data_IF_660592614869
#
_entry.id   IF_660592614869
#
_cell.length_a   1.000
_cell.length_b   1.000
_cell.length_c   1.000
_cell.angle_alpha   90.00
_cell.angle_beta   90.00
_cell.angle_gamma   90.00
#
_symmetry.space_group_name_H-M   'P 1'
#
loop_
_entity.id
_entity.type
_entity.pdbx_description
1 polymer ?
#
# COMPACT_ATOMS: atom_id res chain seq x y z
N UNK A 1 35.78 -35.49 18.82
CA UNK A 1 36.94 -36.35 18.26
C UNK A 1 36.90 -36.99 16.85
N UNK A 2 37.06 -36.06 15.66
CA UNK A 2 38.31 -35.42 14.93
C UNK A 2 38.88 -36.19 13.83
N UNK A 3 39.33 -35.94 12.68
CA UNK A 3 39.35 -36.86 11.80
C UNK A 3 38.32 -37.48 10.65
N UNK A 4 38.68 -36.63 9.06
CA UNK A 4 39.02 -35.26 8.60
C UNK A 4 40.13 -36.10 7.77
N UNK A 5 39.92 -36.42 6.63
CA UNK A 5 41.37 -36.38 5.15
C UNK A 5 40.51 -36.68 4.32
N UNK A 6 39.99 -35.81 3.49
CA UNK A 6 40.88 -34.92 2.29
C UNK A 6 42.09 -35.08 1.41
N UNK A 7 41.96 -35.42 0.29
CA UNK A 7 42.43 -35.16 -1.08
C UNK A 7 41.74 -35.72 -2.11
N UNK A 8 41.72 -35.22 -3.76
CA UNK A 8 41.72 -34.26 -4.19
C UNK A 8 42.59 -34.76 -5.41
N UNK A 9 42.43 -34.88 -6.68
CA UNK A 9 43.01 -34.30 -7.77
C UNK A 9 41.79 -34.29 -9.21
N UNK A 10 40.67 -32.99 -9.47
CA UNK A 10 41.63 -32.38 -10.16
C UNK A 10 42.47 -33.05 -11.73
N UNK A 11 41.96 -33.38 -13.37
CA UNK A 11 41.21 -31.94 -14.00
C UNK A 11 40.90 -32.41 -15.21
N UNK A 12 40.25 -31.43 -15.94
CA UNK A 12 39.85 -31.69 -17.06
C UNK A 12 38.19 -31.46 -17.56
N UNK A 13 37.33 -30.64 -18.48
CA UNK A 13 38.09 -29.32 -19.26
C UNK A 13 37.03 -29.25 -19.90
N UNK A 14 36.01 -28.15 -20.19
CA UNK A 14 35.20 -27.43 -21.84
C UNK A 14 34.02 -28.10 -21.97
N UNK A 15 33.41 -27.48 -21.35
CA UNK A 15 31.97 -26.45 -22.52
C UNK A 15 31.47 -25.35 -21.73
N UNK A 16 31.21 -24.34 -21.49
CA UNK A 16 30.46 -23.52 -21.00
C UNK A 16 29.66 -23.18 -22.72
N UNK A 17 28.61 -23.43 -23.03
CA UNK A 17 27.54 -22.49 -23.71
C UNK A 17 26.65 -22.23 -23.25
N UNK A 18 26.25 -20.56 -23.41
CA UNK A 18 25.48 -19.63 -23.22
C UNK A 18 24.49 -19.96 -23.84
N UNK A 19 22.88 -20.04 -22.96
CA UNK A 19 21.74 -19.63 -24.04
C UNK A 19 21.75 -18.10 -24.41
N UNK A 20 21.90 -17.29 -25.12
CA UNK A 20 21.77 -15.92 -25.51
C UNK A 20 20.76 -16.26 -27.13
N UNK A 21 19.45 -15.69 -26.97
CA UNK A 21 19.05 -15.00 -28.30
C UNK A 21 18.07 -16.41 -29.02
N UNK A 22 17.02 -16.68 -29.07
CA UNK A 22 16.62 -17.07 -30.21
C UNK A 22 14.93 -16.69 -29.61
N UNK A 23 14.27 -15.34 -29.71
CA UNK A 23 13.02 -14.51 -30.07
C UNK A 23 13.46 -14.63 -32.16
N UNK A 24 12.71 -14.75 -32.89
CA UNK A 24 12.56 -15.05 -34.29
C UNK A 24 12.42 -16.52 -34.93
N UNK A 25 11.14 -17.04 -35.08
CA UNK A 25 10.99 -17.82 -35.61
C UNK A 25 9.23 -18.10 -36.09
N UNK A 26 8.65 -16.67 -35.69
CA UNK A 26 7.68 -16.97 -35.90
C UNK A 26 6.58 -16.14 -37.10
N UNK A 27 7.67 -16.49 -38.28
CA UNK A 27 6.87 -15.89 -39.63
C UNK A 27 7.78 -17.18 -41.17
N UNK A 28 7.24 -18.25 -40.94
CA UNK A 28 7.49 -18.93 -42.07
C UNK A 28 6.24 -19.99 -42.27
N UNK A 29 5.37 -20.30 -42.56
CA UNK A 29 4.80 -21.35 -43.15
C UNK A 29 3.30 -20.97 -43.45
N UNK A 30 2.84 -19.94 -44.32
CA UNK A 30 1.60 -19.61 -44.77
C UNK A 30 1.98 -19.47 -46.17
N UNK A 31 2.60 -20.61 -47.00
CA UNK A 31 2.00 -20.79 -48.42
C UNK A 31 1.83 -22.32 -48.50
N UNK A 32 1.36 -22.50 -49.52
CA UNK A 32 1.14 -24.11 -50.19
C UNK A 32 -0.26 -24.73 -48.90
N UNK A 33 -1.08 -24.59 -49.66
CA UNK A 33 -2.16 -25.49 -50.78
C UNK A 33 -3.32 -24.69 -51.06
N UNK A 34 -3.25 -23.95 -52.50
CA UNK A 34 -4.59 -23.74 -53.05
C UNK A 34 -4.92 -24.38 -54.23
N UNK A 35 -5.89 -24.96 -54.55
CA UNK A 35 -6.40 -26.42 -55.68
C UNK A 35 -6.65 -27.67 -55.03
N UNK A 36 -7.99 -28.27 -54.92
CA UNK A 36 -9.38 -27.63 -55.88
C UNK A 36 -10.39 -28.07 -55.01
N UNK A 37 -11.12 -26.93 -55.37
CA UNK A 37 -12.93 -26.97 -55.35
C UNK A 37 -13.24 -25.65 -55.55
N UNK A 38 -14.55 -25.68 -56.85
CA UNK A 38 -14.69 -24.14 -56.78
C UNK A 38 -16.55 -24.68 -56.08
N UNK A 39 -16.69 -23.68 -55.03
CA UNK A 39 -17.98 -23.30 -55.22
C UNK A 39 -19.02 -22.30 -55.11
N UNK A 40 -19.87 -21.85 -55.83
CA UNK A 40 -20.61 -20.98 -56.50
C UNK A 40 -20.58 -19.08 -55.96
N UNK A 41 -20.79 -18.12 -56.57
CA UNK A 41 -20.32 -16.66 -55.99
C UNK A 41 -21.89 -16.53 -54.96
N UNK A 42 -22.79 -17.30 -54.65
CA UNK A 42 -24.05 -16.51 -54.30
C UNK A 42 -24.11 -17.04 -52.99
N UNK A 43 -22.98 -17.12 -52.33
CA UNK A 43 -23.25 -17.67 -50.32
C UNK A 43 -22.35 -16.63 -49.69
N UNK A 44 -21.67 -15.82 -50.15
CA UNK A 44 -20.79 -14.97 -49.74
C UNK A 44 -21.15 -13.23 -49.36
N UNK A 45 -22.51 -13.22 -49.24
CA UNK A 45 -23.21 -11.92 -48.84
C UNK A 45 -23.56 -11.64 -47.44
N UNK A 46 -23.59 -12.73 -46.86
CA UNK A 46 -24.54 -12.52 -45.40
C UNK A 46 -23.20 -13.38 -44.12
N UNK A 47 -21.89 -13.77 -44.46
CA UNK A 47 -20.95 -13.76 -43.33
C UNK A 47 -19.88 -13.11 -42.75
N UNK A 48 -20.28 -11.66 -43.75
CA UNK A 48 -19.05 -10.91 -43.45
C UNK A 48 -19.27 -9.60 -42.36
N UNK A 49 -20.09 -9.81 -41.53
CA UNK A 49 -20.74 -8.94 -40.42
C UNK A 49 -20.85 -8.91 -39.30
N UNK A 50 -20.42 -10.66 -38.74
CA UNK A 50 -19.96 -11.29 -37.65
C UNK A 50 -18.96 -11.26 -37.40
N UNK A 51 -17.59 -10.71 -36.97
CA UNK A 51 -16.52 -11.13 -36.74
C UNK A 51 -15.37 -9.98 -36.85
N UNK A 52 -15.58 -8.80 -36.65
CA UNK A 52 -14.85 -7.86 -36.90
C UNK A 52 -14.34 -7.91 -35.21
N UNK A 53 -13.05 -8.69 -34.79
CA UNK A 53 -12.23 -8.78 -33.48
C UNK A 53 -11.88 -7.18 -33.42
N UNK A 54 -12.72 -6.98 -32.59
CA UNK A 54 -12.74 -5.56 -30.96
C UNK A 54 -11.22 -5.33 -30.95
N UNK A 55 -10.66 -4.55 -31.97
CA UNK A 55 -8.96 -4.04 -31.47
C UNK A 55 -8.77 -3.51 -29.64
N UNK A 56 -7.74 -4.26 -29.31
CA UNK A 56 -7.26 -4.00 -28.11
C UNK A 56 -7.86 -2.36 -27.11
N UNK A 57 -7.72 -1.26 -28.60
CA UNK A 57 -8.42 -0.32 -27.75
C UNK A 57 -10.02 -0.16 -27.83
N UNK A 58 -10.46 -0.76 -28.21
CA UNK A 58 -12.05 -0.85 -27.90
C UNK A 58 -12.38 -1.40 -26.73
N UNK A 59 -11.68 -2.31 -26.48
CA UNK A 59 -12.11 -3.17 -25.06
C UNK A 59 -11.34 -2.27 -24.24
N UNK A 60 -10.47 -1.73 -23.76
CA UNK A 60 -10.33 -0.45 -23.03
C UNK A 60 -10.87 0.72 -23.20
N UNK A 61 -11.91 0.94 -24.01
CA UNK A 61 -12.95 2.25 -23.87
C UNK A 61 -13.99 2.07 -23.24
N UNK A 62 -14.45 0.40 -23.66
CA UNK A 62 -15.86 0.31 -22.92
C UNK A 62 -15.61 0.31 -21.43
N UNK A 63 -14.39 -0.17 -20.93
CA UNK A 63 -14.00 -0.61 -19.74
C UNK A 63 -14.00 1.02 -19.03
N UNK A 64 -13.28 1.59 -19.42
CA UNK A 64 -13.64 3.28 -18.62
C UNK A 64 -14.96 3.82 -18.27
N UNK A 65 -16.01 3.21 -19.09
CA UNK A 65 -17.56 3.37 -18.65
C UNK A 65 -17.75 2.60 -17.70
N UNK A 66 -17.32 1.48 -17.53
CA UNK A 66 -17.63 0.44 -16.05
C UNK A 66 -16.42 1.30 -14.90
N UNK A 67 -17.42 2.21 -14.22
CA UNK A 67 -16.58 3.03 -13.16
C UNK A 67 -16.30 2.50 -11.82
N UNK A 68 -14.53 2.08 -12.49
CA UNK A 68 -13.15 1.64 -11.34
C UNK A 68 -12.49 2.72 -11.27
N UNK A 69 -13.29 3.88 -9.85
CA UNK A 69 -12.29 4.41 -9.39
C UNK A 69 -10.69 4.42 -8.89
N UNK A 70 -9.91 5.06 -8.95
CA UNK A 70 -8.71 5.31 -8.68
C UNK A 70 -8.16 4.18 -7.96
N UNK A 71 -7.96 2.69 -8.68
CA UNK A 71 -6.80 1.75 -9.25
C UNK A 71 -4.94 2.10 -9.40
N UNK A 72 -3.99 2.40 -8.66
CA UNK A 72 -3.47 2.91 -9.16
C UNK A 72 -2.63 2.08 -11.20
N UNK A 73 -2.38 2.39 -11.73
CA UNK A 73 -2.34 2.20 -12.87
C UNK A 73 -1.51 0.55 -13.71
N UNK A 74 -0.91 0.29 -12.48
CA UNK A 74 0.14 -0.65 -12.28
C UNK A 74 -0.66 -2.04 -12.12
N UNK A 75 -1.74 -2.28 -11.15
CA UNK A 75 -2.27 -2.90 -10.31
C UNK A 75 -3.73 -3.22 -11.50
N UNK A 76 -3.93 -1.90 -12.30
CA UNK A 76 -4.96 -2.39 -13.53
C UNK A 76 -4.23 -2.95 -14.65
N UNK A 77 -2.91 -2.62 -14.93
CA UNK A 77 -2.37 -3.64 -15.93
C UNK A 77 -1.94 -5.30 -15.59
N UNK A 78 -1.62 -5.35 -14.11
CA UNK A 78 -1.39 -7.03 -13.39
C UNK A 78 -2.59 -7.30 -13.40
N UNK A 79 -3.66 -6.72 -13.03
CA UNK A 79 -5.31 -7.42 -13.65
C UNK A 79 -5.28 -8.01 -15.00
N UNK A 80 -5.42 -6.74 -15.86
CA UNK A 80 -5.20 -6.88 -17.35
C UNK A 80 -4.39 -8.14 -17.96
N UNK A 81 -3.30 -7.97 -17.35
CA UNK A 81 -2.56 -9.29 -18.22
C UNK A 81 -2.80 -10.81 -17.65
N UNK A 82 -3.29 -10.38 -16.55
CA UNK A 82 -4.54 -11.32 -15.85
C UNK A 82 -5.74 -12.07 -16.51
N UNK A 83 -6.25 -11.25 -17.03
CA UNK A 83 -7.63 -11.46 -17.71
C UNK A 83 -7.37 -12.17 -19.13
N UNK A 84 -6.43 -10.90 -19.61
CA UNK A 84 -6.39 -12.12 -21.10
C UNK A 84 -5.22 -13.30 -20.94
N UNK A 85 -4.27 -13.51 -19.90
CA UNK A 85 -3.87 -14.65 -19.75
C UNK A 85 -4.58 -16.25 -19.44
N UNK A 86 -5.90 -15.63 -18.77
CA UNK A 86 -7.10 -16.48 -18.46
C UNK A 86 -7.67 -16.79 -20.06
N UNK A 87 -8.07 -15.79 -20.58
CA UNK A 87 -9.17 -15.75 -21.90
C UNK A 87 -8.11 -16.62 -22.62
N UNK A 88 -6.88 -16.60 -22.89
CA UNK A 88 -6.05 -16.52 -23.70
C UNK A 88 -5.86 -18.56 -23.57
N UNK A 89 -5.74 -18.96 -22.31
CA UNK A 89 -5.85 -20.65 -22.17
C UNK A 89 -7.31 -21.17 -22.10
N UNK A 90 -8.77 -19.98 -21.24
CA UNK A 90 -9.65 -20.66 -22.05
C UNK A 90 -9.77 -21.17 -24.05
N UNK A 91 -9.11 -20.28 -24.46
CA UNK A 91 -9.68 -20.42 -25.56
C UNK A 91 -8.79 -21.59 -26.31
N UNK A 92 -7.78 -21.66 -26.04
CA UNK A 92 -6.91 -23.02 -26.08
C UNK A 92 -7.30 -24.01 -25.84
N UNK A 93 -7.84 -24.19 -24.51
CA UNK A 93 -8.44 -25.08 -24.00
C UNK A 93 -9.56 -25.83 -24.82
N UNK A 94 -10.22 -24.36 -24.49
CA UNK A 94 -11.44 -25.09 -26.12
C UNK A 94 -11.40 -25.62 -27.62
N UNK A 95 -10.41 -25.16 -27.82
CA UNK A 95 -10.04 -25.22 -29.44
C UNK A 95 -8.90 -26.73 -28.95
N UNK A 96 -8.10 -27.55 -27.89
CA UNK A 96 -7.83 -28.64 -28.11
C UNK A 96 -8.96 -29.54 -27.54
N UNK A 97 -10.28 -29.00 -26.83
CA UNK A 97 -11.57 -30.22 -26.70
C UNK A 97 -12.50 -30.19 -27.69
N UNK A 98 -12.13 -29.37 -29.00
CA UNK A 98 -12.62 -29.62 -30.40
C UNK A 98 -11.92 -30.91 -30.49
N UNK A 99 -10.41 -30.24 -30.60
CA UNK A 99 -9.35 -31.48 -31.65
C UNK A 99 -9.56 -32.85 -30.79
N UNK A 100 -9.94 -32.98 -29.95
CA UNK A 100 -9.42 -33.94 -28.60
C UNK A 100 -11.11 -34.80 -29.25
N UNK A 101 -12.05 -34.07 -29.59
CA UNK A 101 -13.57 -34.21 -29.80
C UNK A 101 -13.35 -35.41 -31.28
N UNK A 102 -12.69 -34.44 -32.45
CA UNK A 102 -12.36 -35.29 -33.49
C UNK A 102 -11.44 -36.30 -33.05
N UNK A 103 -10.58 -36.44 -32.53
CA UNK A 103 -9.14 -37.58 -32.05
C UNK A 103 -10.39 -39.07 -31.87
N UNK A 104 -11.36 -38.47 -30.93
CA UNK A 104 -12.60 -39.24 -30.47
C UNK A 104 -13.34 -39.65 -31.17
N UNK A 105 -13.85 -39.17 -32.49
CA UNK A 105 -14.38 -39.78 -33.64
C UNK A 105 -13.28 -40.85 -34.27
N UNK A 106 -12.51 -40.85 -34.43
CA UNK A 106 -11.42 -41.24 -35.27
C UNK A 106 -10.83 -42.86 -34.14
N UNK A 107 -11.05 -42.33 -32.93
CA UNK A 107 -10.90 -43.90 -32.17
C UNK A 107 -12.37 -44.62 -32.44
N UNK A 108 -13.44 -43.86 -31.96
CA UNK A 108 -14.90 -44.58 -32.04
C UNK A 108 -15.16 -45.08 -33.56
N UNK A 109 -14.54 -44.63 -34.60
CA UNK A 109 -14.65 -45.29 -36.11
C UNK A 109 -13.45 -46.48 -35.96
N UNK A 110 -12.94 -46.55 -35.52
CA UNK A 110 -11.62 -48.01 -35.32
C UNK A 110 -10.57 -47.62 -36.07
N UNK A 111 -10.17 -45.88 -36.55
CA UNK A 111 -9.16 -45.16 -37.04
C UNK A 111 -8.15 -45.01 -35.88
N UNK A 112 -7.22 -45.96 -35.45
CA UNK A 112 -6.55 -45.75 -33.85
C UNK A 112 -5.41 -44.58 -34.43
N UNK A 113 -4.85 -45.16 -35.47
CA UNK A 113 -3.87 -44.12 -36.25
C UNK A 113 -3.83 -43.09 -36.30
N UNK A 114 -4.68 -42.41 -37.05
CA UNK A 114 -5.72 -40.82 -36.99
C UNK A 114 -5.89 -40.37 -35.74
N UNK A 115 -5.99 -41.39 -34.46
CA UNK A 115 -6.74 -41.01 -32.98
C UNK A 115 -5.53 -40.53 -32.31
N UNK A 116 -4.39 -41.96 -32.54
CA UNK A 116 -3.24 -41.51 -31.75
C UNK A 116 -2.55 -40.31 -32.23
N UNK A 117 -2.29 -39.88 -33.78
CA UNK A 117 -1.72 -38.97 -34.14
C UNK A 117 -2.40 -37.45 -33.38
N UNK A 118 -3.38 -37.26 -33.86
CA UNK A 118 -4.08 -36.41 -32.71
C UNK A 118 -4.35 -36.19 -31.56
N UNK A 119 -4.27 -37.23 -30.83
CA UNK A 119 -4.21 -37.20 -29.33
C UNK A 119 -2.59 -36.60 -28.69
N UNK A 120 -1.46 -37.11 -29.48
CA UNK A 120 -0.39 -36.82 -29.40
C UNK A 120 0.11 -35.39 -29.95
N UNK A 121 -0.56 -35.06 -31.05
CA UNK A 121 -0.52 -33.52 -31.50
C UNK A 121 -1.43 -32.56 -30.10
N UNK A 122 -2.44 -33.03 -29.00
CA UNK A 122 -2.99 -32.42 -28.47
C UNK A 122 -1.58 -32.25 -26.81
N UNK A 123 -0.92 -33.20 -26.39
CA UNK A 123 -0.31 -33.34 -25.45
C UNK A 123 1.28 -33.03 -25.82
N UNK A 124 1.35 -32.45 -27.33
CA UNK A 124 2.45 -31.52 -27.64
C UNK A 124 2.69 -30.34 -27.15
N UNK A 125 1.02 -29.54 -27.03
CA UNK A 125 0.20 -28.61 -26.98
C UNK A 125 0.30 -28.29 -25.65
N UNK A 126 -0.12 -29.27 -24.82
CA UNK A 126 -0.83 -29.36 -23.33
C UNK A 126 -0.27 -30.73 -22.83
N UNK A 127 0.49 -31.09 -22.29
CA UNK A 127 1.33 -32.48 -21.52
C UNK A 127 0.25 -32.31 -20.56
N UNK A 128 -0.61 -31.62 -19.89
CA UNK A 128 -1.60 -31.81 -18.63
C UNK A 128 -3.17 -32.12 -19.37
N UNK A 129 -3.46 -32.87 -20.49
CA UNK A 129 -4.44 -32.63 -20.89
C UNK A 129 -4.68 -34.47 -21.06
N UNK A 130 -5.49 -34.76 -19.67
CA UNK A 130 -5.71 -35.74 -19.24
C UNK A 130 -6.38 -37.10 -20.15
N UNK A 131 -7.25 -36.07 -20.72
CA UNK A 131 -8.22 -36.96 -21.67
C UNK A 131 -7.75 -37.27 -23.03
N UNK A 132 -6.51 -36.87 -23.65
CA UNK A 132 -5.72 -36.79 -24.68
C UNK A 132 -4.60 -38.07 -24.45
N UNK A 133 -3.77 -37.90 -22.95
CA UNK A 133 -3.32 -38.96 -22.46
C UNK A 133 -3.70 -40.22 -22.59
N UNK A 134 -5.07 -40.21 -21.86
CA UNK A 134 -5.62 -41.10 -22.19
C UNK A 134 -6.47 -42.32 -23.20
N UNK A 135 -6.92 -41.13 -24.12
CA UNK A 135 -6.77 -41.72 -25.61
C UNK A 135 -5.70 -42.17 -26.46
N UNK A 136 -4.78 -41.50 -26.15
CA UNK A 136 -3.76 -42.05 -26.78
C UNK A 136 -2.90 -43.57 -26.38
N UNK A 137 -3.37 -43.44 -24.77
CA UNK A 137 -2.62 -44.63 -24.06
C UNK A 137 -3.80 -45.97 -24.52
N UNK A 138 -4.70 -45.79 -25.18
CA UNK A 138 -6.04 -46.68 -25.55
C UNK A 138 -5.92 -46.71 -27.29
N UNK A 139 -5.47 -45.74 -28.05
CA UNK A 139 -5.02 -46.00 -29.66
C UNK A 139 -3.96 -47.05 -29.55
N UNK A 140 -2.65 -46.84 -28.80
CA UNK A 140 -1.42 -47.35 -28.94
C UNK A 140 -2.02 -48.93 -29.02
N UNK A 141 -2.51 -48.82 -27.27
CA UNK A 141 -2.90 -50.85 -27.24
C UNK A 141 -4.20 -51.50 -28.04
N UNK A 142 -4.65 -50.68 -29.23
CA UNK A 142 -5.25 -50.88 -29.78
C UNK A 142 -4.72 -50.98 -31.46
N UNK A 143 -3.35 -50.35 -32.07
CA UNK A 143 -2.95 -49.95 -32.90
C UNK A 143 -2.24 -51.09 -33.74
N UNK A 144 -2.38 -51.90 -35.10
CA UNK A 144 -2.29 -53.18 -35.54
C UNK A 144 -2.31 -54.39 -35.40
N UNK A 145 -3.92 -54.24 -34.61
CA UNK A 145 -4.74 -56.13 -34.54
C UNK A 145 -6.02 -55.63 -35.32
N UNK A 146 -5.67 -57.16 -35.99
CA UNK A 146 -6.51 -57.69 -36.83
C UNK A 146 -7.79 -57.56 -36.71
N UNK A 147 -8.50 -57.47 -35.34
CA UNK A 147 -9.83 -57.85 -34.38
C UNK A 147 -9.94 -56.62 -33.53
N UNK A 148 -9.38 -55.28 -34.38
CA UNK A 148 -9.62 -54.40 -32.85
C UNK A 148 -10.65 -54.02 -32.42
N UNK A 149 -12.23 -54.27 -33.17
CA UNK A 149 -13.01 -54.27 -32.16
C UNK A 149 -13.30 -55.29 -30.74
N UNK A 150 -12.97 -56.61 -31.46
CA UNK A 150 -12.63 -57.18 -30.29
C UNK A 150 -11.57 -56.87 -28.85
N UNK A 151 -10.07 -56.58 -29.31
CA UNK A 151 -9.41 -56.14 -28.74
C UNK A 151 -9.99 -54.51 -27.34
N UNK A 152 -10.43 -53.89 -28.31
CA UNK A 152 -11.39 -52.88 -27.53
C UNK A 152 -12.72 -52.98 -26.56
N UNK A 153 -12.69 -54.21 -26.80
CA UNK A 153 -13.92 -54.53 -26.03
C UNK A 153 -13.31 -55.23 -24.87
N UNK A 154 -12.78 -55.76 -25.51
CA UNK A 154 -11.11 -56.59 -23.98
C UNK A 154 -11.23 -55.66 -23.18
N UNK A 155 -10.13 -54.59 -23.99
CA UNK A 155 -9.48 -53.80 -22.77
C UNK A 155 -10.01 -52.81 -21.74
N UNK A 156 -11.47 -52.84 -22.21
CA UNK A 156 -12.49 -51.94 -21.63
C UNK A 156 -13.36 -52.77 -20.21
N UNK A 157 -13.46 -54.39 -20.74
CA UNK A 157 -13.46 -54.59 -20.21
C UNK A 157 -12.30 -54.92 -18.68
N UNK A 158 -11.50 -55.34 -19.20
CA UNK A 158 -10.05 -55.22 -18.20
C UNK A 158 -9.61 -54.35 -17.38
N UNK A 159 -9.76 -52.90 -18.35
CA UNK A 159 -9.97 -51.84 -17.04
C UNK A 159 -11.52 -51.84 -16.19
N UNK A 160 -12.39 -51.86 -16.45
CA UNK A 160 -13.53 -52.16 -15.97
C UNK A 160 -13.20 -53.06 -14.96
N UNK A 161 -12.72 -54.25 -14.97
CA UNK A 161 -12.56 -55.09 -13.90
C UNK A 161 -11.38 -54.70 -13.05
N UNK A 162 -10.25 -53.84 -13.24
CA UNK A 162 -9.31 -53.67 -12.85
C UNK A 162 -9.95 -51.93 -11.84
N UNK A 163 -10.52 -51.45 -12.19
CA UNK A 163 -11.37 -50.36 -11.03
C UNK A 163 -12.28 -50.85 -10.59
N UNK A 164 -12.91 -52.26 -10.37
CA UNK A 164 -13.52 -52.65 -9.15
C UNK A 164 -12.67 -53.36 -8.58
N UNK A 165 -11.30 -53.66 -8.84
CA UNK A 165 -10.49 -54.49 -7.70
C UNK A 165 -9.94 -53.20 -6.99
N UNK A 166 -9.84 -51.87 -7.48
CA UNK A 166 -9.56 -51.09 -6.72
C UNK A 166 -10.82 -50.23 -5.46
N UNK A 167 -12.10 -50.58 -6.22
CA UNK A 167 -13.24 -50.76 -4.88
C UNK A 167 -13.09 -51.49 -4.00
N UNK A 168 -12.92 -53.05 -4.55
CA UNK A 168 -12.94 -53.93 -3.50
C UNK A 168 -12.13 -53.74 -2.31
N UNK A 169 -10.93 -53.39 -3.27
CA UNK A 169 -9.48 -53.38 -1.66
C UNK A 169 -9.82 -51.73 -1.08
N UNK A 170 -11.35 -51.21 -1.26
CA UNK A 170 -11.55 -50.02 -0.39
C UNK A 170 -10.92 -48.71 -0.98
N UNK A 171 -10.23 -49.02 -2.02
CA UNK A 171 -9.58 -47.46 -2.91
C UNK A 171 -10.39 -46.73 -3.74
N UNK A 172 -11.46 -46.09 -3.25
CA UNK A 172 -12.75 -45.38 -3.55
C UNK A 172 -11.91 -44.13 -4.58
N UNK A 173 -10.93 -43.46 -4.01
CA UNK A 173 -10.72 -42.59 -4.96
C UNK A 173 -10.17 -42.83 -6.96
N UNK A 174 -9.11 -43.93 -6.15
CA UNK A 174 -8.32 -44.83 -7.23
C UNK A 174 -9.44 -45.63 -8.19
N UNK A 175 -10.39 -46.06 -7.81
CA UNK A 175 -11.75 -46.53 -8.25
C UNK A 175 -12.49 -45.89 -9.40
N UNK A 176 -12.84 -44.96 -8.69
CA UNK A 176 -13.25 -43.80 -8.92
C UNK A 176 -12.82 -43.26 -10.58
N UNK A 177 -11.38 -43.35 -10.34
CA UNK A 177 -10.78 -42.45 -11.53
C UNK A 177 -10.79 -43.73 -12.72
N UNK A 178 -10.16 -44.20 -12.13
CA UNK A 178 -10.42 -45.63 -13.23
C UNK A 178 -11.84 -46.36 -13.97
N UNK A 179 -12.80 -45.98 -13.45
CA UNK A 179 -13.90 -46.37 -13.57
C UNK A 179 -14.74 -44.81 -14.28
N UNK A 180 -14.28 -43.55 -14.06
CA UNK A 180 -14.40 -42.48 -15.17
C UNK A 180 -13.65 -42.81 -16.49
N UNK A 181 -12.39 -43.25 -16.58
CA UNK A 181 -11.88 -43.79 -17.68
C UNK A 181 -12.88 -44.67 -18.31
N UNK A 182 -13.35 -45.48 -18.25
CA UNK A 182 -13.89 -47.05 -18.41
C UNK A 182 -15.39 -45.71 -19.27
N UNK A 183 -16.07 -44.90 -18.50
CA UNK A 183 -17.31 -44.01 -18.88
C UNK A 183 -16.83 -43.40 -20.49
N UNK A 184 -15.61 -42.92 -19.97
CA UNK A 184 -14.90 -41.86 -21.54
C UNK A 184 -15.29 -42.72 -22.63
N UNK A 185 -14.16 -43.69 -22.39
CA UNK A 185 -14.29 -44.62 -23.73
C UNK A 185 -15.16 -45.49 -23.80
N UNK A 186 -16.08 -45.92 -23.44
CA UNK A 186 -17.16 -46.70 -23.52
C UNK A 186 -18.34 -45.64 -22.83
N UNK A 187 -18.85 -44.41 -23.42
CA UNK A 187 -20.82 -43.88 -22.72
C UNK A 187 -21.36 -44.92 -23.35
N UNK A 188 -21.46 -45.84 -23.80
CA UNK A 188 -22.89 -46.51 -24.17
C UNK A 188 -22.89 -47.65 -23.08
N UNK A 189 -21.64 -48.38 -21.99
CA UNK A 189 -21.96 -49.38 -21.20
C UNK A 189 -22.67 -48.68 -19.70
N UNK A 190 -23.32 -49.55 -19.89
CA UNK A 190 -24.47 -49.23 -19.03
C UNK A 190 -23.91 -50.05 -17.54
N UNK A 191 -22.82 -50.74 -17.33
CA UNK A 191 -22.32 -51.42 -16.06
C UNK A 191 -21.80 -50.63 -15.89
N UNK A 192 -20.86 -49.30 -16.32
CA UNK A 192 -19.92 -48.84 -15.89
C UNK A 192 -20.59 -47.21 -15.69
N UNK A 193 -21.66 -47.31 -16.08
CA UNK A 193 -22.33 -45.83 -15.44
C UNK A 193 -23.44 -46.67 -14.25
N UNK A 194 -23.73 -47.52 -13.89
CA UNK A 194 -24.48 -47.46 -12.96
C UNK A 194 -22.96 -47.71 -11.81
N UNK A 195 -22.01 -48.87 -12.03
CA UNK A 195 -20.90 -48.41 -11.27
C UNK A 195 -20.39 -46.76 -10.62
N UNK A 196 -20.08 -46.22 -11.84
CA UNK A 196 -19.68 -44.72 -11.33
C UNK A 196 -20.53 -44.66 -10.77
N UNK A 197 -22.10 -44.44 -10.93
CA UNK A 197 -22.87 -43.53 -9.85
C UNK A 197 -22.82 -43.97 -8.44
N UNK A 198 -22.68 -45.40 -8.33
CA UNK A 198 -22.28 -46.16 -6.75
C UNK A 198 -20.86 -45.54 -6.47
N UNK A 199 -19.97 -45.49 -6.95
CA UNK A 199 -18.53 -44.97 -6.45
C UNK A 199 -18.72 -43.97 -6.39
N UNK A 200 -19.58 -42.53 -7.36
CA UNK A 200 -19.96 -41.30 -6.68
C UNK A 200 -19.97 -41.40 -5.26
N UNK A 201 -21.46 -41.87 -4.66
CA UNK A 201 -22.26 -41.86 -3.42
C UNK A 201 -21.10 -42.49 -2.83
N UNK A 202 -20.35 -43.49 -2.85
CA UNK A 202 -19.41 -43.72 -2.00
C UNK A 202 -18.05 -42.85 -1.68
N UNK A 203 -17.90 -42.46 -2.91
CA UNK A 203 -16.96 -41.30 -2.81
C UNK A 203 -17.51 -39.67 -1.98
N UNK A 204 -18.14 -39.55 -2.27
CA UNK A 204 -19.02 -38.34 -1.31
C UNK A 204 -19.08 -39.04 0.13
N UNK A 205 -19.42 -40.47 0.45
CA UNK A 205 -19.47 -40.78 1.85
C UNK A 205 -18.07 -40.62 2.66
N UNK A 206 -17.20 -41.28 1.75
CA UNK A 206 -15.63 -41.13 1.85
C UNK A 206 -14.83 -39.79 2.16
N UNK A 207 -15.53 -38.43 1.58
CA UNK A 207 -14.88 -37.32 1.74
C UNK A 207 -15.28 -36.37 2.96
N UNK A 208 -16.96 -37.18 2.55
CA UNK A 208 -17.95 -36.83 3.82
C UNK A 208 -17.39 -37.19 5.83
N UNK A 209 -16.75 -38.80 5.96
CA UNK A 209 -16.16 -39.13 6.69
C UNK A 209 -14.50 -38.72 7.05
N UNK A 210 -13.89 -38.17 6.33
CA UNK A 210 -12.36 -37.58 6.45
C UNK A 210 -12.20 -36.12 6.83
N UNK A 211 -14.03 -35.69 6.53
CA UNK A 211 -13.77 -34.50 6.87
C UNK A 211 -14.71 -34.01 8.17
N UNK A 212 -15.65 -35.33 8.62
CA UNK A 212 -15.62 -35.37 10.02
C UNK A 212 -14.62 -35.59 10.73
N UNK A 213 -13.36 -36.79 10.29
CA UNK A 213 -12.33 -37.04 10.92
C UNK A 213 -11.37 -35.94 11.37
N UNK A 214 -11.52 -35.40 10.44
CA UNK A 214 -10.50 -33.80 10.20
C UNK A 214 -10.88 -33.03 11.32
N UNK A 215 -12.60 -32.85 11.35
CA UNK A 215 -12.90 -31.68 12.31
C UNK A 215 -12.94 -32.47 13.80
N UNK A 216 -12.94 -33.67 14.19
CA UNK A 216 -12.57 -34.23 15.69
C UNK A 216 -11.19 -34.28 15.82
N UNK A 217 -10.00 -34.31 14.74
CA UNK A 217 -9.31 -33.88 15.18
C UNK A 217 -8.42 -32.40 15.34
N UNK A 218 -9.59 -31.29 15.85
CA UNK A 218 -9.32 -30.20 15.18
C UNK A 218 -9.27 -29.44 13.72
N UNK A 219 -8.74 -30.10 12.97
CA UNK A 219 -8.29 -29.69 11.77
C UNK A 219 -9.48 -28.84 11.22
N UNK A 220 -9.92 -28.12 10.97
CA UNK A 220 -11.32 -27.27 10.52
C UNK A 220 -10.78 -26.88 9.23
N UNK A 221 -9.65 -26.55 8.92
CA UNK A 221 -9.26 -26.22 7.39
C UNK A 221 -9.17 -27.77 6.63
N UNK A 222 -8.90 -28.54 7.18
CA UNK A 222 -8.85 -29.73 6.10
C UNK A 222 -9.92 -30.55 6.30
N UNK A 223 -11.35 -30.27 7.59
CA UNK A 223 -12.37 -30.38 7.55
C UNK A 223 -13.30 -29.94 6.34
N UNK A 224 -13.43 -28.71 6.03
CA UNK A 224 -13.92 -27.95 4.86
C UNK A 224 -13.31 -28.25 3.52
N UNK A 225 -11.81 -28.41 3.36
CA UNK A 225 -11.65 -29.36 2.51
C UNK A 225 -12.23 -30.32 1.91
N UNK A 226 -12.20 -31.35 2.23
CA UNK A 226 -12.72 -32.88 2.44
C UNK A 226 -14.29 -32.60 2.42
N UNK A 227 -14.60 -31.62 3.13
CA UNK A 227 -16.29 -31.40 3.19
C UNK A 227 -16.82 -30.71 1.68
N UNK A 228 -16.41 -30.11 1.02
CA UNK A 228 -16.11 -29.17 -0.07
C UNK A 228 -16.25 -30.15 -1.15
N UNK A 229 -15.17 -31.30 -0.59
CA UNK A 229 -14.95 -32.27 -1.96
C UNK A 229 -15.98 -32.98 -1.97
N UNK A 230 -16.48 -33.52 -0.72
CA UNK A 230 -17.92 -34.11 -1.06
C UNK A 230 -19.48 -33.55 -1.38
N UNK A 231 -18.85 -32.03 -1.18
CA UNK A 231 -20.22 -31.47 -2.04
C UNK A 231 -19.85 -30.84 -3.89
N UNK A 232 -18.56 -31.00 -4.21
CA UNK A 232 -18.25 -31.21 -5.37
C UNK A 232 -18.64 -32.18 -6.25
N UNK A 233 -19.05 -33.25 -5.51
CA UNK A 233 -19.77 -34.87 -6.23
C UNK A 233 -21.13 -34.64 -5.92
N UNK A 234 -21.79 -34.32 -4.99
CA UNK A 234 -22.81 -34.15 -4.92
C UNK A 234 -23.46 -32.31 -4.83
N UNK A 235 -23.51 -31.42 -5.18
CA UNK A 235 -23.80 -30.06 -5.02
C UNK A 235 -24.94 -29.62 -4.49
N UNK A 236 -25.95 -30.49 -4.09
CA UNK A 236 -26.96 -30.40 -3.58
C UNK A 236 -27.28 -31.37 -2.35
N UNK A 237 -26.40 -31.90 -1.33
CA UNK A 237 -26.14 -32.33 -0.12
C UNK A 237 -26.68 -31.12 0.97
N UNK A 238 -27.78 -31.62 1.70
CA UNK A 238 -28.41 -30.41 3.06
C UNK A 238 -27.54 -30.73 3.78
N UNK A 239 -26.97 -32.39 4.26
CA UNK A 239 -26.22 -32.26 5.33
C UNK A 239 -24.68 -32.15 5.07
N UNK A 240 -24.12 -32.09 3.80
CA UNK A 240 -22.82 -31.65 3.79
C UNK A 240 -22.71 -29.96 3.98
N UNK A 241 -23.61 -29.30 3.22
CA UNK A 241 -23.87 -27.55 3.67
C UNK A 241 -24.18 -27.55 5.13
N UNK A 242 -24.56 -28.46 5.99
CA UNK A 242 -25.02 -27.85 7.13
C UNK A 242 -23.70 -27.77 7.95
N UNK A 243 -22.74 -29.01 7.50
CA UNK A 243 -21.89 -29.03 8.39
C UNK A 243 -20.74 -28.11 7.95
N UNK A 244 -20.57 -27.72 6.73
CA UNK A 244 -19.45 -26.44 6.43
C UNK A 244 -20.11 -24.92 6.72
N UNK A 245 -21.24 -24.95 6.72
CA UNK A 245 -21.40 -23.44 7.67
C UNK A 245 -21.26 -23.58 8.93
N UNK A 246 -21.32 -24.72 9.64
CA UNK A 246 -21.00 -24.77 11.78
C UNK A 246 -19.62 -24.51 11.19
N UNK A 247 -18.86 -25.23 10.71
CA UNK A 247 -17.51 -25.40 10.41
C UNK A 247 -16.67 -24.17 9.93
N UNK A 248 -17.50 -23.36 9.37
CA UNK A 248 -16.96 -21.64 8.82
C UNK A 248 -17.60 -20.95 9.99
N UNK A 249 -18.63 -20.52 10.19
CA UNK A 249 -18.85 -19.99 11.39
C UNK A 249 -17.80 -20.35 12.64
N UNK A 250 -17.52 -21.55 13.34
CA UNK A 250 -16.40 -21.85 13.85
C UNK A 250 -15.34 -21.23 14.08
N UNK A 251 -15.02 -21.41 12.33
CA UNK A 251 -13.38 -20.90 12.05
C UNK A 251 -13.19 -19.13 11.91
N UNK A 252 -14.73 -18.48 11.84
CA UNK A 252 -15.00 -17.22 11.67
C UNK A 252 -14.91 -16.88 13.27
N UNK A 253 -15.47 -17.41 14.38
CA UNK A 253 -15.56 -17.29 15.53
C UNK A 253 -13.54 -17.44 16.20
N UNK A 254 -13.03 -18.22 15.90
CA UNK A 254 -11.74 -18.46 15.85
C UNK A 254 -11.03 -17.23 15.79
N UNK A 255 -10.92 -16.82 14.17
CA UNK A 255 -10.68 -15.67 13.86
C UNK A 255 -10.83 -14.39 14.39
N UNK A 256 -12.16 -14.51 14.35
CA UNK A 256 -12.74 -13.17 15.48
C UNK A 256 -12.16 -12.63 16.93
N UNK A 257 -12.00 -14.64 17.74
CA UNK A 257 -11.43 -13.90 19.41
C UNK A 257 -9.81 -13.74 19.19
N UNK A 258 -9.42 -14.38 18.05
CA UNK A 258 -7.87 -14.17 18.01
C UNK A 258 -7.41 -12.89 17.74
N UNK A 259 -8.45 -12.12 16.84
CA UNK A 259 -8.09 -10.72 17.00
C UNK A 259 -8.30 -10.01 17.40
N UNK A 260 -9.31 -10.29 18.21
CA UNK A 260 -9.96 -9.93 19.56
C UNK A 260 -8.63 -9.87 21.08
N UNK A 261 -8.48 -10.87 21.04
CA UNK A 261 -7.04 -11.10 21.76
C UNK A 261 -5.80 -10.45 21.72
N UNK A 262 -5.43 -10.15 20.09
CA UNK A 262 -4.24 -9.13 19.46
C UNK A 262 -5.11 -7.79 20.40
N UNK A 263 -6.12 -7.38 19.62
CA UNK A 263 -6.70 -6.07 20.43
C UNK A 263 -6.24 -5.49 21.22
N UNK A 264 -6.71 -6.89 22.19
CA UNK A 264 -7.02 -6.41 24.13
C UNK A 264 -5.23 -6.33 24.84
N UNK A 265 -4.24 -7.02 23.84
CA UNK A 265 -2.99 -6.97 24.16
C UNK A 265 -2.41 -5.38 23.93
N UNK A 266 -2.49 -5.07 22.69
CA UNK A 266 -2.75 -3.57 22.24
C UNK A 266 -3.02 -2.74 22.96
N UNK A 267 -4.30 -2.70 23.90
CA UNK A 267 -4.78 -2.02 24.97
C UNK A 267 -4.31 -2.27 26.27
N UNK A 268 -3.78 -3.24 26.60
CA UNK A 268 -3.01 -3.00 28.02
C UNK A 268 -1.62 -2.96 27.40
N UNK A 269 -0.75 -2.74 26.30
CA UNK A 269 0.30 -2.27 25.88
C UNK A 269 0.14 -0.54 26.04
N UNK A 270 -0.87 -0.12 26.07
CA UNK A 270 -1.66 1.30 26.04
C UNK A 270 -1.49 1.87 24.74
N UNK A 271 -1.41 1.23 23.65
CA UNK A 271 -0.96 1.48 22.20
C UNK A 271 -2.65 1.78 21.72
N UNK A 272 -3.60 2.79 22.32
CA UNK A 272 -4.84 2.64 21.96
C UNK A 272 -5.75 2.71 19.99
N UNK A 273 -4.72 3.22 19.27
CA UNK A 273 -4.73 3.04 17.95
C UNK A 273 -4.95 2.38 17.29
N UNK A 274 -3.78 1.03 17.60
CA UNK A 274 -3.70 -0.38 17.05
C UNK A 274 -4.69 -0.71 17.92
N UNK A 275 -4.88 -0.56 18.99
CA UNK A 275 -6.24 -1.76 19.79
C UNK A 275 -7.49 -1.26 19.03
N UNK A 276 -7.81 -0.12 18.53
CA UNK A 276 -9.17 0.72 18.02
C UNK A 276 -9.30 -0.57 16.37
N UNK A 277 -8.06 -0.54 15.48
CA UNK A 277 -8.29 -0.94 14.68
C UNK A 277 -8.10 -2.33 14.68
N UNK A 278 -7.64 -3.17 15.49
CA UNK A 278 -7.89 -4.57 16.12
C UNK A 278 -9.48 -4.67 16.44
N UNK A 279 -10.12 -4.07 16.90
CA UNK A 279 -11.41 -3.83 17.46
C UNK A 279 -12.28 -3.98 16.13
N UNK A 280 -12.31 -2.98 15.40
CA UNK A 280 -13.02 -2.69 14.07
C UNK A 280 -12.80 -3.93 12.98
N UNK A 281 -11.57 -4.57 12.97
CA UNK A 281 -11.68 -5.78 12.17
C UNK A 281 -12.26 -6.99 12.52
N UNK A 282 -12.26 -7.30 14.18
CA UNK A 282 -13.04 -8.11 15.06
C UNK A 282 -15.08 -7.59 14.38
N UNK A 283 -15.36 -6.43 14.11
CA UNK A 283 -16.26 -6.25 13.71
C UNK A 283 -16.70 -6.43 12.72
N UNK A 284 -15.55 -5.98 11.59
CA UNK A 284 -15.79 -6.47 10.05
C UNK A 284 -16.05 -8.57 10.41
N UNK A 285 -15.29 -9.09 11.35
CA UNK A 285 -15.26 -10.35 10.66
C UNK A 285 -16.69 -10.85 11.72
N UNK A 286 -17.58 -10.13 12.54
CA UNK A 286 -18.48 -10.27 13.25
C UNK A 286 -19.58 -9.29 13.35
N UNK A 287 -20.28 -8.84 12.69
CA UNK A 287 -20.65 -7.32 13.06
C UNK A 287 -21.72 -7.21 13.88
N UNK A 288 -21.79 -8.30 14.74
CA UNK A 288 -22.96 -8.52 15.93
C UNK A 288 -22.49 -8.56 17.35
N UNK A 289 -21.11 -8.52 17.07
CA UNK A 289 -20.36 -8.78 18.90
C UNK A 289 -20.54 -7.24 19.53
N UNK A 290 -21.09 -7.54 20.51
CA UNK A 290 -21.63 -6.49 21.37
C UNK A 290 -20.30 -6.28 22.62
N UNK A 291 -19.52 -7.53 22.77
CA UNK A 291 -18.29 -6.97 23.29
C UNK A 291 -17.15 -6.08 22.69
N UNK A 292 -17.23 -6.70 22.21
CA UNK A 292 -15.93 -6.30 20.55
C UNK A 292 -16.49 -4.22 20.59
N UNK A 293 -17.93 -3.91 20.56
CA UNK A 293 -18.62 -2.97 19.64
C UNK A 293 -18.25 -1.64 21.14
N UNK A 294 -18.80 -2.46 22.31
CA UNK A 294 -18.55 -1.71 23.37
C UNK A 294 -16.91 -1.49 24.08
N UNK A 295 -16.16 -2.36 24.06
CA UNK A 295 -14.68 -1.97 24.25
C UNK A 295 -14.52 -0.95 23.34
N UNK A 296 -14.49 -1.28 21.46
CA UNK A 296 -14.43 -0.07 20.72
C UNK A 296 -14.69 1.46 21.39
N UNK A 297 -15.64 1.81 21.59
CA UNK A 297 -16.45 2.79 22.14
C UNK A 297 -16.09 3.39 22.60
N UNK A 298 -15.28 2.58 24.45
CA UNK A 298 -14.81 2.72 25.26
C UNK A 298 -13.24 3.26 24.72
N UNK A 299 -12.17 2.64 23.87
CA UNK A 299 -11.27 2.72 23.47
C UNK A 299 -11.26 4.26 22.69
N UNK A 300 -12.25 4.17 21.54
CA UNK A 300 -12.24 5.64 21.15
C UNK A 300 -12.25 6.52 22.01
N UNK A 301 -13.66 6.66 22.91
CA UNK A 301 -13.63 7.93 23.72
C UNK A 301 -12.66 8.20 24.77
N UNK A 302 -11.70 6.80 25.11
CA UNK A 302 -10.17 7.54 25.63
C UNK A 302 -9.21 8.02 25.09
N UNK A 303 -9.17 7.95 23.22
CA UNK A 303 -8.41 8.09 22.42
C UNK A 303 -8.90 10.04 22.68
N UNK A 304 -10.76 9.93 22.51
CA UNK A 304 -10.94 11.68 21.96
C UNK A 304 -10.28 12.14 23.24
N UNK A 305 -10.46 11.68 24.62
CA UNK A 305 -10.17 12.23 26.25
C UNK A 305 -8.83 12.35 25.92
N UNK A 306 -7.98 11.93 25.45
CA UNK A 306 -6.23 12.00 25.28
C UNK A 306 -5.78 13.58 24.52
N UNK A 307 -7.08 13.28 23.36
CA UNK A 307 -6.40 14.80 22.33
C UNK A 307 -7.35 15.54 22.59
N UNK A 308 -8.52 15.51 23.54
CA UNK A 308 -8.88 16.72 24.02
C UNK A 308 -8.02 17.56 25.21
N UNK A 309 -7.65 16.74 25.50
CA UNK A 309 -6.64 17.11 26.80
C UNK A 309 -5.29 17.77 26.54
N UNK A 310 -4.34 17.17 25.05
CA UNK A 310 -3.49 17.63 24.73
C UNK A 310 -3.53 18.87 23.85
N UNK A 311 -4.81 19.11 23.21
CA UNK A 311 -4.96 20.30 22.37
C UNK A 311 -5.76 21.40 23.67
N UNK A 312 -5.99 21.08 24.52
CA UNK A 312 -6.40 22.33 25.94
C UNK A 312 -5.32 22.73 26.84
N UNK A 313 -4.02 21.64 26.68
CA UNK A 313 -2.88 22.14 27.01
C UNK A 313 -2.01 23.53 25.97
N UNK A 314 -2.29 22.87 24.55
CA UNK A 314 -1.56 23.54 23.39
C UNK A 314 -2.38 24.61 23.32
N UNK A 315 -3.97 25.05 23.46
CA UNK A 315 -4.17 26.17 23.59
C UNK A 315 -4.36 27.01 25.10
N UNK A 316 -4.19 26.73 26.16
CA UNK A 316 -3.31 27.12 27.07
C UNK A 316 -2.41 28.49 26.86
N UNK A 317 -1.13 26.96 26.22
CA UNK A 317 -0.08 28.07 25.40
C UNK A 317 0.09 28.88 24.43
N UNK A 318 -0.97 29.49 24.19
CA UNK A 318 -1.40 30.22 23.13
C UNK A 318 -1.06 29.77 21.93
N UNK A 319 -0.85 28.01 21.65
CA UNK A 319 -0.58 27.49 20.44
C UNK A 319 -2.13 26.68 19.81
N UNK A 320 -2.45 27.81 19.08
CA UNK A 320 -4.04 27.61 18.64
C UNK A 320 -4.04 26.65 17.77
N UNK A 321 -3.19 26.72 16.40
CA UNK A 321 -2.68 25.76 15.33
C UNK A 321 -2.88 24.41 15.85
N UNK A 322 -1.80 23.85 16.28
CA UNK A 322 -1.36 22.91 17.30
C UNK A 322 -2.54 22.35 17.73
N UNK A 323 -3.46 23.80 18.79
CA UNK A 323 -4.78 22.75 19.54
C UNK A 323 -5.37 22.37 18.24
N UNK A 324 -6.33 23.14 17.88
CA UNK A 324 -6.99 23.35 16.52
C UNK A 324 -6.50 21.84 15.84
N UNK A 325 -5.73 21.21 15.17
CA UNK A 325 -4.71 19.98 14.80
C UNK A 325 -5.23 18.61 15.45
N UNK A 326 -5.15 18.82 16.88
CA UNK A 326 -5.25 17.61 17.98
C UNK A 326 -6.80 17.09 18.46
N UNK A 327 -7.41 18.68 18.02
CA UNK A 327 -9.03 18.23 18.09
C UNK A 327 -9.53 17.78 17.08
N UNK A 328 -8.89 17.94 15.86
CA UNK A 328 -9.26 17.64 14.41
C UNK A 328 -9.08 15.88 14.36
N UNK A 329 -7.55 15.38 14.79
CA UNK A 329 -7.29 14.51 14.81
C UNK A 329 -8.06 13.48 15.52
N UNK A 330 -8.89 14.10 17.02
CA UNK A 330 -10.22 13.22 17.51
C UNK A 330 -11.42 13.09 16.97
N UNK A 331 -11.73 13.64 15.69
CA UNK A 331 -13.34 13.64 15.42
C UNK A 331 -13.16 12.38 14.59
N UNK A 332 -12.21 10.98 14.17
CA UNK A 332 -12.82 10.03 13.52
C UNK A 332 -12.84 9.02 14.97
N UNK A 333 -12.55 9.47 16.08
CA UNK A 333 -13.17 8.53 17.25
C UNK A 333 -14.14 9.23 18.22
N UNK A 334 -14.60 9.80 17.81
CA UNK A 334 -15.99 10.95 18.17
C UNK A 334 -17.03 10.82 17.98
N UNK A 335 -17.66 10.34 19.09
CA UNK A 335 -19.51 10.41 18.90
C UNK A 335 -20.32 11.60 19.07
N UNK A 336 -19.16 12.63 19.24
CA UNK A 336 -19.88 13.91 18.75
C UNK A 336 -18.99 15.11 18.47
N UNK A 337 -18.87 15.32 16.96
CA UNK A 337 -18.31 16.25 16.40
C UNK A 337 -18.51 17.73 17.11
N UNK A 338 -19.86 17.83 17.29
CA UNK A 338 -20.40 18.93 17.62
C UNK A 338 -19.77 19.85 18.51
N UNK A 339 -19.24 19.13 19.56
CA UNK A 339 -18.37 19.14 21.03
C UNK A 339 -17.22 20.14 20.22
N UNK A 340 -16.13 19.07 19.34
CA UNK A 340 -15.00 19.57 18.44
C UNK A 340 -14.65 20.61 18.08
N UNK A 341 -16.10 21.21 17.14
CA UNK A 341 -16.16 22.11 16.50
C UNK A 341 -16.77 23.03 17.28
N UNK A 342 -17.05 23.27 18.93
CA UNK A 342 -16.99 24.37 19.19
C UNK A 342 -15.79 24.88 19.63
N UNK A 343 -14.82 23.96 20.06
CA UNK A 343 -13.48 23.94 20.50
C UNK A 343 -12.72 24.60 19.06
N UNK A 344 -13.13 24.13 18.09
CA UNK A 344 -11.81 24.55 17.13
C UNK A 344 -12.28 26.19 16.76
N UNK A 345 -13.43 26.15 16.93
CA UNK A 345 -14.25 28.00 16.72
C UNK A 345 -13.52 28.75 17.60
N UNK A 346 -13.70 28.35 18.74
CA UNK A 346 -13.38 29.79 19.59
C UNK A 346 -11.86 29.98 19.65
N UNK A 347 -11.31 28.58 19.06
CA UNK A 347 -9.67 28.83 18.85
C UNK A 347 -9.22 29.62 17.81
N UNK A 348 -10.27 29.48 16.53
CA UNK A 348 -9.80 30.27 15.65
C UNK A 348 -10.48 31.88 16.09
N UNK A 349 -11.49 32.38 16.57
CA UNK A 349 -11.73 33.48 17.14
C UNK A 349 -10.81 33.79 18.25
N UNK A 350 -10.05 33.16 19.14
CA UNK A 350 -9.17 33.48 19.90
C UNK A 350 -7.59 34.11 19.25
N UNK A 351 -7.60 33.17 18.46
CA UNK A 351 -6.18 33.88 17.46
C UNK A 351 -6.72 34.90 16.30
N UNK A 352 -7.73 35.01 15.98
CA UNK A 352 -8.03 36.32 15.00
C UNK A 352 -7.88 37.43 15.68
N UNK A 353 -8.55 37.51 16.70
CA UNK A 353 -8.71 38.28 18.20
C UNK A 353 -7.02 38.82 18.13
N UNK A 354 -6.40 37.84 19.01
CA UNK A 354 -4.85 38.34 18.86
C UNK A 354 -3.81 38.73 17.97
N UNK A 355 -4.51 37.99 16.34
CA UNK A 355 -3.55 38.42 15.50
C UNK A 355 -3.84 40.14 15.12
N UNK A 356 -5.37 40.30 14.60
CA UNK A 356 -5.57 41.91 15.02
C UNK A 356 -5.04 42.72 16.05
N UNK A 357 -5.00 42.57 17.42
CA UNK A 357 -4.73 43.29 18.12
C UNK A 357 -2.86 43.17 17.94
N UNK A 358 -2.21 42.49 17.27
CA UNK A 358 -0.57 42.70 17.04
C UNK A 358 -0.57 43.23 15.89
N UNK A 359 -1.64 43.16 14.54
CA UNK A 359 -1.45 44.12 13.58
C UNK A 359 -1.53 45.23 14.17
N UNK A 360 -2.86 46.02 15.05
CA UNK A 360 -2.92 47.20 15.50
C UNK A 360 -2.00 47.90 15.80
N UNK A 361 -1.14 47.07 16.74
CA UNK A 361 0.04 47.58 17.52
C UNK A 361 0.91 47.51 16.78
N UNK A 362 1.39 46.86 15.78
CA UNK A 362 2.54 46.83 14.40
C UNK A 362 2.26 48.00 13.82
N UNK A 363 1.10 48.49 13.32
CA UNK A 363 0.42 49.98 12.73
C UNK A 363 0.55 50.69 13.57
N UNK A 364 0.21 50.55 14.67
CA UNK A 364 0.55 52.13 15.41
C UNK A 364 2.08 52.30 15.89
N UNK A 365 2.79 51.28 16.28
CA UNK A 365 4.43 51.18 15.60
C UNK A 365 4.91 51.92 14.79
N UNK A 366 4.43 51.35 13.54
CA UNK A 366 4.51 51.76 12.14
C UNK A 366 4.52 53.67 11.85
N UNK A 367 3.02 53.71 12.54
CA UNK A 367 2.95 55.14 12.36
C UNK A 367 3.75 56.39 13.03
N UNK A 368 4.14 55.86 14.67
CA UNK A 368 4.77 56.45 15.25
C UNK A 368 6.55 56.76 14.42
N UNK A 369 6.81 55.68 13.92
CA UNK A 369 8.29 55.74 13.56
C UNK A 369 8.09 57.03 12.20
N UNK A 370 6.87 56.53 11.47
CA UNK A 370 6.55 57.44 9.98
C UNK A 370 6.52 58.61 10.80
N UNK A 371 5.46 59.05 11.87
CA UNK A 371 5.93 60.48 12.26
C UNK A 371 7.04 60.71 13.10
N UNK A 372 8.04 60.58 13.57
CA UNK A 372 8.97 60.74 13.67
C UNK A 372 10.09 60.98 12.66
N UNK A 373 9.87 59.79 12.05
CA UNK A 373 10.93 60.27 10.79
C UNK A 373 10.63 61.52 9.87
N UNK A 374 9.52 61.43 9.66
CA UNK A 374 8.60 62.83 9.15
C UNK A 374 9.30 64.21 9.72
N UNK A 375 9.09 64.28 11.52
CA UNK A 375 9.42 65.15 11.86
C UNK A 375 10.80 65.40 11.57
N UNK A 376 11.75 64.91 11.99
CA UNK A 376 13.34 64.85 11.71
C UNK A 376 13.87 65.05 10.16
N UNK A 377 12.92 64.97 9.25
CA UNK A 377 12.94 65.30 7.92
C UNK A 377 13.00 67.12 8.25
N UNK A 378 11.68 67.56 8.70
CA UNK A 378 11.39 68.99 9.15
C UNK A 378 12.36 69.57 9.84
N UNK A 379 12.56 69.16 10.85
CA UNK A 379 13.67 69.36 11.68
C UNK A 379 15.23 69.87 10.54
N UNK A 380 15.52 68.79 9.59
CA UNK A 380 16.29 68.94 9.12
C UNK A 380 16.33 70.30 7.88
N UNK A 381 15.42 70.37 7.47
CA UNK A 381 14.74 71.17 6.46
C UNK A 381 14.96 72.40 6.81
N UNK A 382 14.52 72.86 8.06
CA UNK A 382 14.43 73.82 8.61
C UNK A 382 15.78 74.61 9.68
N UNK A 383 16.61 73.12 9.94
CA UNK A 383 17.77 73.75 10.14
C UNK A 383 18.80 73.93 9.09
N UNK A 384 18.62 73.32 7.77
CA UNK A 384 19.32 73.73 6.62
C UNK A 384 18.82 75.32 5.86
N UNK A 385 17.45 75.16 6.09
CA UNK A 385 16.95 76.93 5.71
C UNK A 385 17.72 77.99 6.53
N UNK A 386 17.80 77.76 8.36
CA UNK A 386 18.17 78.35 8.95
C UNK A 386 19.66 78.85 8.38
N UNK A 387 20.65 77.47 8.35
CA UNK A 387 21.83 78.11 7.91
C UNK A 387 22.70 78.59 6.57
N UNK A 388 21.22 79.17 5.93
CA UNK A 388 21.56 79.28 4.87
C UNK A 388 20.69 80.86 4.62
N UNK A 389 20.08 81.03 5.65
CA UNK A 389 19.71 82.29 6.65
C UNK A 389 20.90 83.26 7.45
N UNK A 390 21.40 82.15 7.83
CA UNK A 390 22.78 82.63 8.89
C UNK A 390 24.06 83.04 7.75
N UNK A 391 24.02 82.14 6.57
CA UNK A 391 24.72 82.54 5.15
C UNK A 391 23.89 83.80 4.93
N UNK A 392 23.00 84.09 4.75
CA UNK A 392 22.69 85.71 3.86
C UNK A 392 22.72 87.16 4.93
N UNK A 393 22.92 86.90 6.10
CA UNK A 393 22.83 87.56 7.55
C UNK A 393 24.44 87.17 8.09
N UNK A 394 25.09 87.77 7.71
CA UNK A 394 26.64 88.09 8.69
C UNK A 394 27.90 88.12 7.28
N UNK A 395 28.37 89.55 7.25
CA UNK A 395 29.54 89.70 7.11
C UNK A 395 30.05 91.13 8.62
N UNK A 396 30.78 90.80 8.95
CA UNK A 396 31.98 91.21 10.27
C UNK A 396 31.34 91.41 11.57
N UNK A 397 31.91 91.72 12.93
CA UNK A 397 33.26 91.98 12.88
C UNK A 397 33.16 91.45 14.30
N UNK A 398 34.78 91.23 14.71
CA UNK A 398 35.78 91.27 15.79
C UNK A 398 35.21 90.89 17.14
N UNK A 399 35.83 89.60 18.26
CA UNK A 399 36.81 89.97 19.62
C UNK A 399 35.93 90.65 20.55
N UNK A 400 36.44 89.75 21.82
CA UNK A 400 36.18 90.08 22.66
C UNK A 400 36.89 89.24 23.94
N UNK A 401 37.71 89.23 24.46
CA UNK A 401 38.58 88.86 25.84
C UNK A 401 38.60 87.35 25.92
N UNK A 402 39.75 87.12 26.52
CA UNK A 402 40.57 86.12 27.02
C UNK A 402 40.02 85.50 28.88
N UNK A 403 40.43 84.00 28.63
CA UNK A 403 40.43 83.31 30.14
C UNK A 403 38.87 82.58 30.61
N UNK A 404 39.16 81.34 30.91
CA UNK A 404 40.29 80.54 31.20
C UNK A 404 39.15 79.33 30.07
N UNK A 405 40.70 78.12 29.87
CA UNK A 405 40.03 77.04 28.98
C UNK A 405 38.23 75.98 29.61
N UNK A 406 37.63 76.50 29.13
CA UNK A 406 36.51 75.41 29.40
C UNK A 406 36.83 74.29 27.92
N UNK A 407 36.04 73.29 28.34
CA UNK A 407 36.20 72.38 27.05
C UNK A 407 35.54 72.59 26.13
N UNK A 408 35.87 72.38 24.78
CA UNK A 408 35.39 72.68 23.42
C UNK A 408 33.75 72.26 23.38
N UNK A 409 32.78 72.33 22.55
CA UNK A 409 31.39 71.37 22.56
C UNK A 409 32.16 70.71 21.81
N UNK A 410 33.00 70.59 20.83
CA UNK A 410 33.09 69.26 20.12
C UNK A 410 34.27 68.13 21.32
N UNK A 411 34.87 68.51 22.13
CA UNK A 411 35.34 67.64 22.92
C UNK A 411 34.10 67.03 24.01
N UNK A 412 33.05 67.81 24.46
CA UNK A 412 31.92 67.32 24.99
C UNK A 412 31.38 65.97 24.29
N UNK A 413 30.75 66.26 23.20
CA UNK A 413 30.26 65.48 22.34
C UNK A 413 31.20 63.93 21.98
N UNK A 414 32.36 64.58 21.46
CA UNK A 414 33.52 63.12 21.86
C UNK A 414 33.38 62.53 22.85
N UNK A 415 33.52 62.99 24.21
CA UNK A 415 33.55 62.44 25.28
C UNK A 415 31.90 61.45 25.81
N UNK A 416 30.66 62.10 25.16
CA UNK A 416 29.37 61.18 25.08
C UNK A 416 29.87 60.42 24.39
N UNK A 417 30.23 60.20 23.38
CA UNK A 417 30.31 59.11 22.14
C UNK A 417 31.24 58.11 22.88
N UNK A 418 32.10 58.46 23.34
CA UNK A 418 33.28 57.16 24.05
C UNK A 418 32.65 56.65 25.54
N UNK A 419 32.11 57.51 26.17
CA UNK A 419 30.71 57.17 27.36
C UNK A 419 30.01 56.09 26.70
N UNK A 420 29.18 56.45 25.59
CA UNK A 420 28.20 54.70 25.17
C UNK A 420 28.96 53.93 24.85
N UNK A 421 29.89 54.10 24.41
CA UNK A 421 30.79 53.08 23.36
C UNK A 421 31.19 52.19 24.84
N UNK A 422 31.98 53.03 25.89
CA UNK A 422 32.29 52.05 27.26
C UNK A 422 31.35 51.40 28.01
N UNK A 423 29.73 52.12 27.41
CA UNK A 423 28.72 51.19 28.22
C UNK A 423 28.32 49.85 27.53
N UNK A 424 28.64 49.82 26.12
CA UNK A 424 28.06 48.79 25.43
C UNK A 424 29.37 47.45 26.08
N UNK A 425 30.61 47.54 25.91
CA UNK A 425 31.50 46.96 26.56
C UNK A 425 30.89 46.67 28.02
N UNK A 426 31.04 47.14 28.96
CA UNK A 426 30.55 46.96 30.15
C UNK A 426 29.12 46.04 30.25
N UNK A 427 28.15 46.22 29.43
CA UNK A 427 27.24 44.88 29.09
C UNK A 427 27.75 43.99 28.95
N UNK A 428 28.37 44.10 27.87
CA UNK A 428 29.32 42.70 27.41
C UNK A 428 30.57 42.13 28.35
N UNK A 429 30.66 42.50 29.53
CA UNK A 429 31.22 42.14 30.64
C UNK A 429 33.00 42.50 30.04
N UNK A 430 33.03 43.48 29.28
CA UNK A 430 34.34 43.29 28.62
C UNK A 430 35.10 44.88 29.51
N UNK A 431 35.55 44.32 30.61
CA UNK A 431 35.63 45.84 32.02
C UNK A 431 36.85 46.46 31.02
N UNK A 432 38.16 45.56 30.78
CA UNK A 432 39.24 46.66 30.80
C UNK A 432 39.12 47.29 29.22
N UNK A 433 38.19 46.85 28.10
CA UNK A 433 37.48 47.83 26.99
C UNK A 433 36.49 48.93 27.43
N UNK A 434 35.86 48.76 28.42
CA UNK A 434 34.69 49.57 28.54
C UNK A 434 35.99 51.06 29.64
N UNK A 435 36.57 50.59 30.41
CA UNK A 435 38.20 51.43 31.34
C UNK A 435 38.28 52.59 30.57
N UNK A 436 39.02 52.19 29.16
CA UNK A 436 39.63 52.22 28.53
C UNK A 436 38.63 53.87 27.59
N UNK A 437 37.57 53.41 27.28
CA UNK A 437 36.80 54.17 26.65
C UNK A 437 36.57 55.27 27.21
N UNK A 438 35.86 55.38 28.49
CA UNK A 438 36.00 56.16 29.65
C UNK A 438 37.05 56.60 30.50
N UNK A 439 37.62 56.53 29.83
CA UNK A 439 39.58 57.45 30.45
C UNK A 439 39.16 58.17 29.12
N UNK A 440 38.68 58.11 28.34
CA UNK A 440 39.28 58.83 27.45
C UNK A 440 38.34 59.79 27.09
N UNK A 441 36.82 59.07 27.17
CA UNK A 441 35.80 60.31 27.25
C UNK A 441 36.05 61.12 28.74
N UNK A 442 37.05 60.99 29.89
CA UNK A 442 37.34 61.44 30.76
C UNK A 442 38.37 62.84 30.70
N UNK A 443 38.74 62.27 29.74
CA UNK A 443 40.54 63.05 29.15
C UNK A 443 40.08 64.44 28.23
N UNK A 444 38.67 63.88 27.60
CA UNK A 444 37.97 64.77 26.45
C UNK A 444 37.50 65.83 27.66
N UNK A 445 36.33 65.50 28.21
CA UNK A 445 35.58 66.03 29.55
C UNK A 445 35.83 65.71 31.09
N UNK A 446 36.81 66.16 31.27
CA UNK A 446 37.06 66.32 33.03
C UNK A 446 36.01 66.44 33.80
N UNK A 447 34.77 66.85 33.50
CA UNK A 447 33.80 67.69 34.24
C UNK A 447 32.88 66.39 33.72
N UNK A 448 32.87 65.84 33.40
CA UNK A 448 31.79 64.41 32.59
C UNK A 448 31.53 63.30 34.07
N UNK A 449 30.38 63.67 34.99
CA UNK A 449 30.38 62.96 35.66
C UNK A 449 29.72 61.32 35.71
N UNK A 450 29.08 61.15 34.32
CA UNK A 450 28.86 59.98 34.15
C UNK A 450 29.90 59.00 34.01
N UNK A 451 31.21 59.33 33.16
CA UNK A 451 32.31 58.48 32.62
C UNK A 451 32.79 58.39 34.18
N UNK A 452 33.14 59.34 35.22
CA UNK A 452 33.58 58.67 36.36
C UNK A 452 32.77 57.80 37.54
N UNK A 453 31.66 58.21 37.45
CA UNK A 453 30.63 56.81 37.72
C UNK A 453 30.73 55.70 37.42
N UNK A 454 31.24 55.48 35.81
CA UNK A 454 31.36 54.31 35.63
C UNK A 454 32.56 53.87 36.07
N UNK A 455 33.72 54.43 35.96
CA UNK A 455 35.05 54.02 35.76
C UNK A 455 35.01 53.35 37.76
N UNK A 456 34.54 54.47 38.57
CA UNK A 456 34.06 54.13 40.16
C UNK A 456 33.36 52.57 39.95
N UNK A 457 32.38 52.10 38.98
CA UNK A 457 31.80 51.08 39.59
C UNK A 457 32.63 50.01 38.67
N UNK A 458 33.20 50.17 37.37
CA UNK A 458 34.30 49.15 37.45
C UNK A 458 35.45 48.79 38.70
N UNK A 459 36.16 49.78 39.23
CA UNK A 459 36.73 49.78 40.22
C UNK A 459 35.88 48.87 41.32
N UNK A 460 34.93 48.81 41.49
CA UNK A 460 34.32 48.23 42.93
C UNK A 460 33.88 46.56 41.84
N UNK A 461 33.92 46.52 41.00
CA UNK A 461 33.33 45.16 40.51
C UNK A 461 34.55 44.23 40.45
N UNK A 462 35.86 45.33 40.37
CA UNK A 462 37.29 44.22 40.06
C UNK A 462 37.85 44.43 41.34
N UNK A 463 37.95 45.06 42.41
CA UNK A 463 38.15 45.18 43.82
C UNK A 463 37.08 43.68 44.53
N UNK A 464 35.96 43.68 44.59
CA UNK A 464 34.85 42.94 44.97
C UNK A 464 34.62 41.48 44.63
N UNK A 465 35.68 41.21 43.51
CA UNK A 465 36.44 39.56 43.42
C UNK A 465 37.07 39.50 43.35
N UNK A 466 38.12 39.50 45.26
CA UNK A 466 39.29 39.02 45.24
C UNK A 466 38.61 38.52 47.10
#
# INVERSE_FOLDING_TARGET
MSKLIANSEKVNSGNQETPAVRYSLFAFLLLIFASTLTPNPSTLLFAQERLKVKSEESLFLNLQKTGLGSLSEFEEKKRFLGTVQIEKEKIQRKMLESIYENAFAYYRQGSYEEAHDLAAKILSIDPNFNDASMLLEAADQLRGGQRAFMSEKIMIEDRFKSALSFYNEGRIIAAYKKMQEVEKLSPSNIKAKYWLGRMKDDLKQYYFQEGEAAYKARDLKGALDNLYNALFIRPRDTVTVQWITRIEDELRQERANDRLKAALEFYAQGKLKAACEGLAQVLEIQPGDSKANKLLNEVKGEIERSYISSGKKLYSARRYTAAMDEWNNARPYSANSSYLDKLVARAREQMSIEAGEKRRRSEEAARRVKEEEARRKTEEEESKKAAEEAKRKGGALEEAKAKPQGVTEENRLAAQLHYVEGLKYFQNANYEKARDEWLIARQLDPNDSDSAAGLKRIEQTLAGGR
#
